data_IF_627504304249
#
_entry.id   IF_627504304249
#
_cell.length_a   1.000
_cell.length_b   1.000
_cell.length_c   1.000
_cell.angle_alpha   90.00
_cell.angle_beta   90.00
_cell.angle_gamma   90.00
#
_symmetry.space_group_name_H-M   'P 1'
#
loop_
_entity.id
_entity.type
_entity.pdbx_description
1 polymer ?
#
# COMPACT_ATOMS: atom_id res chain seq x y z
N UNK A 1 9.16 19.40 -16.84
CA UNK A 1 7.73 19.80 -16.70
C UNK A 1 7.91 19.45 -15.00
N UNK A 2 6.65 20.14 -14.52
CA UNK A 2 6.48 20.00 -13.29
C UNK A 2 6.37 18.82 -12.37
N UNK A 3 7.14 18.92 -11.02
CA UNK A 3 7.95 17.78 -10.06
C UNK A 3 6.11 17.27 -9.91
N UNK A 4 5.14 18.16 -10.04
CA UNK A 4 3.68 17.65 -9.83
C UNK A 4 3.37 16.65 -10.61
N UNK A 5 3.44 16.66 -11.67
CA UNK A 5 3.31 15.42 -13.14
C UNK A 5 3.73 14.52 -12.62
N UNK A 6 5.10 14.61 -12.41
CA UNK A 6 5.83 13.46 -12.16
C UNK A 6 5.20 12.68 -10.77
N UNK A 7 5.03 13.22 -9.38
CA UNK A 7 4.33 12.79 -8.74
C UNK A 7 2.55 11.99 -8.70
N UNK A 8 2.28 12.51 -9.55
CA UNK A 8 1.19 11.66 -10.60
C UNK A 8 1.63 10.61 -10.75
N UNK A 9 2.74 10.79 -11.95
CA UNK A 9 2.94 9.51 -13.26
C UNK A 9 3.32 8.60 -12.49
N UNK A 10 4.60 8.95 -10.76
CA UNK A 10 4.63 7.66 -9.56
C UNK A 10 3.63 7.42 -8.85
N UNK A 11 2.77 7.96 -8.74
CA UNK A 11 1.41 7.27 -8.16
C UNK A 11 0.59 6.37 -8.77
N UNK A 12 0.46 7.17 -10.41
CA UNK A 12 -0.19 6.05 -11.08
C UNK A 12 0.49 4.70 -11.13
N UNK A 13 1.69 5.12 -11.69
CA UNK A 13 2.79 3.40 -11.53
C UNK A 13 2.55 2.78 -10.03
N UNK A 14 2.31 3.35 -9.09
CA UNK A 14 1.97 2.67 -8.18
C UNK A 14 0.83 1.71 -8.25
N UNK A 15 -0.11 2.00 -8.60
CA UNK A 15 -1.39 1.72 -9.62
C UNK A 15 -1.37 0.51 -9.87
N UNK A 16 -0.57 0.53 -11.22
CA UNK A 16 -0.01 -0.87 -12.32
C UNK A 16 0.71 -1.71 -10.96
N UNK A 17 1.51 -1.20 -10.37
CA UNK A 17 1.94 -2.51 -9.51
C UNK A 17 1.29 -2.93 -8.49
N UNK A 18 0.34 -2.58 -8.01
CA UNK A 18 -1.12 -3.06 -7.13
C UNK A 18 -1.27 -4.19 -8.12
N UNK A 19 -1.87 -3.70 -9.35
CA UNK A 19 -2.57 -4.30 -10.39
C UNK A 19 -1.97 -5.97 -10.60
N UNK A 20 -0.63 -5.51 -10.90
CA UNK A 20 0.31 -6.71 -10.86
C UNK A 20 0.68 -7.60 -10.02
N UNK A 21 0.58 -6.88 -9.13
CA UNK A 21 0.88 -7.75 -7.38
C UNK A 21 -0.22 -8.56 -7.41
N UNK A 22 -1.89 -8.75 -7.51
CA UNK A 22 -2.73 -9.36 -7.23
C UNK A 22 -2.77 -10.40 -7.93
N UNK A 23 -2.40 -10.74 -9.06
CA UNK A 23 -2.07 -12.20 -8.74
C UNK A 23 -1.04 -12.95 -8.20
N UNK A 24 -0.16 -12.46 -8.17
CA UNK A 24 1.45 -12.83 -7.56
C UNK A 24 0.83 -12.86 -5.48
N UNK A 25 0.20 -12.43 -5.33
CA UNK A 25 -0.07 -12.37 -3.80
C UNK A 25 -0.69 -13.51 -3.34
N UNK A 26 -1.06 -14.50 -4.41
CA UNK A 26 -2.54 -15.45 -4.23
C UNK A 26 -1.21 -16.92 -4.22
N UNK A 27 -0.36 -16.79 -5.04
CA UNK A 27 0.83 -17.63 -4.96
C UNK A 27 1.82 -17.99 -4.01
N UNK A 28 1.79 -17.11 -2.85
CA UNK A 28 2.45 -16.64 -1.11
C UNK A 28 1.63 -17.01 -0.33
N UNK A 29 2.12 -17.14 1.01
CA UNK A 29 1.45 -17.48 1.87
C UNK A 29 1.21 -15.80 3.01
N UNK A 30 0.65 -15.05 2.26
CA UNK A 30 0.24 -13.83 2.44
C UNK A 30 -0.25 -13.58 3.56
N UNK A 31 -0.23 -14.66 4.63
CA UNK A 31 -1.18 -14.39 5.60
C UNK A 31 -0.04 -14.82 6.79
N UNK A 32 1.04 -15.20 6.49
CA UNK A 32 2.26 -15.66 7.00
C UNK A 32 3.49 -14.72 8.02
N UNK A 33 4.02 -15.08 8.74
CA UNK A 33 4.34 -13.70 9.34
C UNK A 33 5.98 -13.87 9.42
N UNK A 34 6.80 -14.08 8.46
CA UNK A 34 8.42 -14.38 8.82
C UNK A 34 9.24 -13.75 10.61
N UNK A 35 9.74 -14.24 11.09
CA UNK A 35 10.41 -13.56 12.07
C UNK A 35 9.88 -12.24 13.09
N UNK A 36 8.76 -12.48 13.45
CA UNK A 36 7.63 -11.51 13.69
C UNK A 36 7.72 -10.18 12.78
N UNK A 37 7.98 -10.42 11.61
CA UNK A 37 7.70 -8.93 10.64
C UNK A 37 6.24 -9.07 10.42
N UNK A 38 5.75 -8.25 9.77
CA UNK A 38 4.23 -7.68 8.95
C UNK A 38 4.15 -9.06 7.59
N UNK A 39 2.68 -9.68 8.32
CA UNK A 39 2.69 -10.55 6.95
C UNK A 39 2.08 -10.15 5.66
N UNK A 40 2.22 -10.57 4.48
CA UNK A 40 2.29 -9.55 3.19
C UNK A 40 0.59 -9.02 2.69
N UNK A 41 -0.58 -10.00 3.43
CA UNK A 41 -1.69 -8.90 4.05
C UNK A 41 -1.45 -8.02 4.51
N UNK A 42 -0.65 -7.46 5.59
CA UNK A 42 -0.40 -6.34 6.87
C UNK A 42 -0.06 -5.34 6.51
N UNK A 43 1.20 -5.96 5.15
CA UNK A 43 1.91 -5.05 4.79
C UNK A 43 1.28 -3.99 3.79
N UNK A 44 0.08 -5.00 2.66
CA UNK A 44 -0.87 -4.41 2.13
C UNK A 44 -1.92 -3.20 3.08
N UNK A 45 -2.62 -3.97 3.86
CA UNK A 45 -3.44 -3.17 4.93
C UNK A 45 -2.36 -1.85 5.26
N UNK A 46 -1.23 -1.79 5.43
CA UNK A 46 -0.90 -1.06 6.14
C UNK A 46 -0.76 0.36 4.89
N UNK A 47 -0.61 0.13 4.28
CA UNK A 47 -0.90 1.16 2.34
C UNK A 47 -2.01 1.31 2.14
N UNK A 48 -3.14 0.71 2.46
CA UNK A 48 -4.30 0.96 2.64
C UNK A 48 -4.78 2.23 3.21
N UNK A 49 -4.39 2.15 4.63
CA UNK A 49 -4.88 2.55 5.86
C UNK A 49 -4.42 4.40 5.33
N UNK A 50 -2.97 4.38 5.10
CA UNK A 50 -2.00 5.25 4.63
C UNK A 50 -2.63 6.19 3.44
N UNK A 51 -3.15 5.49 2.78
CA UNK A 51 -3.92 6.25 1.49
C UNK A 51 -5.34 6.88 2.04
N UNK A 52 -6.02 6.17 2.51
CA UNK A 52 -7.22 6.45 3.27
C UNK A 52 -7.35 7.35 3.99
N UNK A 53 -6.35 7.53 4.70
CA UNK A 53 -5.75 8.79 5.79
C UNK A 53 -5.63 9.95 5.02
N UNK A 54 -4.91 9.90 4.07
CA UNK A 54 -4.86 11.03 3.07
C UNK A 54 -5.94 11.54 2.61
N UNK A 55 -6.53 10.62 2.06
CA UNK A 55 -7.96 11.29 1.27
C UNK A 55 -8.86 11.79 2.38
N UNK A 56 -9.15 11.51 3.95
CA UNK A 56 -9.95 12.02 4.54
C UNK A 56 -9.63 13.34 5.36
N UNK A 57 -8.18 13.49 5.67
CA UNK A 57 -7.87 14.43 6.64
C UNK A 57 -6.91 15.61 5.94
N UNK A 58 -6.16 15.23 4.56
CA UNK A 58 -5.59 15.68 4.01
C UNK A 58 -4.15 15.78 4.72
N UNK A 59 -3.57 15.32 6.08
CA UNK A 59 -2.84 14.99 6.40
C UNK A 59 -2.05 13.44 6.26
N UNK A 60 -1.35 13.34 6.38
CA UNK A 60 -0.63 12.16 5.89
C UNK A 60 0.10 11.36 7.64
N UNK A 61 -0.40 10.54 8.01
CA UNK A 61 0.28 10.34 9.38
C UNK A 61 0.46 8.25 9.73
N UNK A 62 1.37 8.11 9.03
CA UNK A 62 1.99 6.74 8.89
C UNK A 62 1.60 6.16 10.01
N UNK A 63 1.90 6.73 11.26
CA UNK A 63 2.53 5.85 12.60
C UNK A 63 1.15 5.08 12.93
N UNK A 64 -0.35 6.20 12.67
CA UNK A 64 -1.38 5.46 13.10
C UNK A 64 -1.80 4.71 11.86
N UNK A 65 -1.00 4.46 10.81
CA UNK A 65 -1.62 3.30 10.21
C UNK A 65 -1.18 1.94 10.47
N UNK A 66 0.53 1.70 10.49
CA UNK A 66 0.94 1.02 11.18
C UNK A 66 0.24 0.59 12.61
N UNK A 67 0.19 1.31 13.40
CA UNK A 67 -0.76 1.60 15.02
C UNK A 67 -2.24 0.68 14.43
N UNK A 68 -3.03 0.97 13.61
CA UNK A 68 -4.04 0.33 13.17
C UNK A 68 -3.65 -1.31 12.61
N UNK A 69 -2.80 -1.36 11.90
CA UNK A 69 -2.47 -2.92 11.30
C UNK A 69 -1.96 -3.43 13.01
N UNK A 70 -1.20 -3.37 13.52
CA UNK A 70 -0.83 -3.85 14.84
C UNK A 70 -2.13 -3.84 15.79
N UNK A 71 -3.25 -3.24 16.13
CA UNK A 71 -4.44 -3.87 16.60
C UNK A 71 -5.04 -4.40 15.95
N UNK A 72 -5.39 -4.59 14.58
CA UNK A 72 -5.81 -5.39 13.85
C UNK A 72 -5.40 -7.29 13.94
N UNK A 73 -4.22 -7.23 14.11
CA UNK A 73 -2.74 -8.35 14.25
C UNK A 73 -3.44 -9.26 15.87
N UNK A 74 -4.12 -8.07 16.70
CA UNK A 74 -4.97 -9.42 17.93
C UNK A 74 -6.45 -9.19 17.71
N UNK A 75 -6.90 -8.53 16.70
CA UNK A 75 -8.32 -9.05 16.68
C UNK A 75 -8.38 -10.24 15.61
N UNK A 76 -9.10 -11.51 15.82
CA UNK A 76 -8.99 -12.68 14.96
C UNK A 76 -9.97 -12.19 13.49
N UNK A 77 -9.40 -11.38 12.78
CA UNK A 77 -10.59 -10.84 11.72
C UNK A 77 -9.53 -11.58 10.96
N UNK A 78 -10.54 -12.62 9.87
CA UNK A 78 -10.43 -13.00 8.61
C UNK A 78 -10.34 -11.84 7.79
N UNK A 79 -9.63 -11.65 7.41
CA UNK A 79 -9.47 -10.34 6.42
C UNK A 79 -9.25 -10.79 4.94
N UNK A 80 -10.01 -10.46 3.92
CA UNK A 80 -9.64 -11.11 2.66
C UNK A 80 -9.07 -10.46 1.61
N UNK A 81 -7.86 -10.73 1.13
CA UNK A 81 -6.73 -10.26 0.49
C UNK A 81 -7.49 -9.93 -0.47
N UNK A 82 -8.40 -9.80 -1.31
CA UNK A 82 -8.99 -9.56 -2.67
C UNK A 82 -10.00 -8.14 -1.89
N UNK A 83 -10.48 -8.55 -1.02
CA UNK A 83 -10.96 -6.57 -0.62
C UNK A 83 -10.14 -6.12 0.41
N UNK A 84 -8.81 -6.07 0.34
CA UNK A 84 -7.72 -5.87 0.64
C UNK A 84 -6.98 -4.65 -0.36
N UNK A 85 -6.77 -5.47 -1.41
CA UNK A 85 -6.60 -5.51 -2.39
C UNK A 85 -7.29 -4.49 -3.60
N UNK A 86 -8.43 -4.72 -3.51
CA UNK A 86 -9.18 -3.95 -3.97
C UNK A 86 -9.90 -2.39 -3.27
N UNK A 87 -9.90 -2.34 -2.22
CA UNK A 87 -9.56 -1.22 -1.31
C UNK A 87 -8.57 -0.19 -1.57
N UNK A 88 -7.58 -1.01 -1.81
CA UNK A 88 -5.72 0.08 -2.21
C UNK A 88 -6.28 0.48 -3.34
N UNK A 89 -6.63 -0.12 -4.47
CA UNK A 89 -6.89 0.09 -5.81
C UNK A 89 -8.01 1.45 -5.34
N UNK A 90 -8.97 1.50 -5.11
CA UNK A 90 -9.92 2.05 -4.72
C UNK A 90 -9.22 3.66 -4.43
N UNK A 91 -8.88 3.37 -3.18
CA UNK A 91 -7.95 4.63 -2.09
C UNK A 91 -7.03 5.78 -3.29
N UNK A 92 -6.25 4.21 -4.00
CA UNK A 92 -5.12 5.12 -5.19
C UNK A 92 -6.22 5.66 -6.21
N UNK A 93 -7.12 5.35 -6.41
CA UNK A 93 -8.20 6.00 -8.14
C UNK A 93 -8.73 7.00 -7.52
N UNK A 94 -8.88 7.26 -6.03
CA UNK A 94 -9.63 8.22 -5.57
C UNK A 94 -8.47 9.27 -5.43
N UNK A 95 -7.72 9.03 -5.04
CA UNK A 95 -6.10 10.08 -4.59
C UNK A 95 -5.66 10.63 -6.20
N UNK A 96 -5.52 9.83 -6.87
CA UNK A 96 -5.07 10.18 -8.47
C UNK A 96 -6.37 11.16 -8.94
N UNK A 97 -7.20 10.89 -8.88
CA UNK A 97 -8.63 12.37 -9.22
C UNK A 97 -8.61 13.25 -7.66
N UNK A 98 -8.22 13.31 -6.80
CA UNK A 98 -8.07 14.32 -6.32
C UNK A 98 -7.21 15.35 -6.36
N UNK A 99 -5.48 14.32 -6.85
CA UNK A 99 -4.75 15.03 -6.96
C UNK A 99 -4.38 15.80 -8.22
N UNK A 100 -5.33 15.44 -9.66
CA UNK A 100 -5.77 16.64 -10.47
C UNK A 100 -6.14 17.76 -9.96
N UNK A 101 -6.97 18.12 -9.35
CA UNK A 101 -7.45 19.21 -9.18
C UNK A 101 -7.02 20.07 -7.72
N UNK A 102 -6.00 19.36 -7.17
CA UNK A 102 -5.09 20.76 -6.04
C UNK A 102 -3.91 19.82 -6.00
N UNK A 103 -2.90 20.82 -5.65
CA UNK A 103 -1.58 20.77 -5.25
C UNK A 103 -1.06 20.77 -4.15
N UNK A 104 -2.05 20.85 -3.14
CA UNK A 104 -1.91 21.35 -1.92
C UNK A 104 -1.01 20.53 -0.85
N UNK A 105 -1.42 19.04 -1.22
CA UNK A 105 -0.84 18.03 -0.72
C UNK A 105 0.10 17.14 -1.13
N UNK A 106 0.73 17.82 -2.02
CA UNK A 106 2.16 17.55 -2.01
C UNK A 106 3.51 16.58 -1.38
N UNK A 107 3.72 17.01 -0.45
CA UNK A 107 4.58 16.93 0.68
C UNK A 107 4.21 15.31 0.99
N UNK A 108 2.75 15.28 1.49
CA UNK A 108 2.15 14.31 2.07
C UNK A 108 1.87 13.48 0.94
N UNK A 109 2.14 13.29 -0.34
CA UNK A 109 1.99 12.55 -1.18
C UNK A 109 2.87 11.64 -1.79
N UNK A 110 4.41 12.85 -1.66
CA UNK A 110 5.44 12.17 -2.13
C UNK A 110 6.27 11.19 -0.73
N UNK A 111 5.45 11.64 0.52
CA UNK A 111 5.78 10.83 1.60
C UNK A 111 5.10 9.37 1.99
N UNK A 112 4.12 9.36 0.79
CA UNK A 112 3.09 8.37 0.84
C UNK A 112 3.40 7.73 -0.17
N UNK A 113 3.57 7.90 -1.35
CA UNK A 113 4.47 7.07 -2.39
C UNK A 113 5.67 6.21 -1.87
N UNK A 114 6.81 7.38 -1.32
CA UNK A 114 7.99 6.37 -0.80
C UNK A 114 7.57 4.98 -0.07
N UNK A 115 6.62 5.58 1.17
CA UNK A 115 6.41 4.42 1.64
C UNK A 115 5.68 3.50 0.88
N UNK A 116 4.89 3.47 0.06
CA UNK A 116 4.32 2.22 -0.58
C UNK A 116 5.18 1.92 -1.45
N UNK A 117 5.67 2.07 -1.81
CA UNK A 117 7.26 1.88 -2.61
C UNK A 117 8.25 0.63 -1.65
N UNK A 118 8.30 1.14 -0.40
CA UNK A 118 9.04 0.25 0.66
C UNK A 118 8.24 -0.76 1.00
N UNK A 119 6.61 -0.48 0.87
CA UNK A 119 6.14 -1.83 1.25
C UNK A 119 5.96 -2.87 0.46
N UNK A 120 5.61 -2.42 -0.68
CA UNK A 120 5.61 -3.44 -1.99
C UNK A 120 7.47 -3.52 -2.33
N UNK A 121 8.49 -3.35 -2.15
CA UNK A 121 9.36 -4.06 -2.43
C UNK A 121 9.82 -4.84 -1.26
N UNK A 122 8.87 -4.65 0.18
CA UNK A 122 9.21 -5.84 0.87
C UNK A 122 8.08 -7.30 0.35
N UNK A 123 7.59 -7.03 0.34
CA UNK A 123 6.32 -8.13 -0.77
C UNK A 123 7.06 -8.63 -2.11
N UNK A 124 7.31 -7.94 -2.66
CA UNK A 124 8.54 -8.55 -4.25
C UNK A 124 9.87 -8.94 -4.10
N UNK A 125 10.48 -9.15 -2.54
CA UNK A 125 11.31 -9.62 -2.60
C UNK A 125 11.10 -11.20 -1.65
N UNK A 126 9.89 -10.92 -1.02
CA UNK A 126 9.32 -12.02 -0.48
C UNK A 126 8.90 -13.06 -1.74
N UNK A 127 8.32 -12.72 -2.72
CA UNK A 127 7.87 -13.38 -3.94
C UNK A 127 9.14 -13.96 -4.53
N UNK A 128 10.35 -13.42 -4.57
CA UNK A 128 11.38 -13.61 -5.09
C UNK A 128 11.86 -14.85 -3.94
N UNK A 129 12.29 -14.69 -2.93
CA UNK A 129 12.89 -15.41 -1.81
C UNK A 129 12.30 -16.71 -1.95
N UNK A 130 10.57 -16.86 -2.29
CA UNK A 130 9.61 -18.24 -2.66
C UNK A 130 10.10 -19.17 -3.78
N UNK A 131 10.45 -18.32 -5.09
CA UNK A 131 10.69 -18.78 -6.32
C UNK A 131 11.99 -18.85 -6.49
N UNK A 132 13.31 -18.46 -5.28
CA UNK A 132 14.45 -19.13 -5.47
C UNK A 132 14.89 -20.53 -5.15
N UNK A 133 13.89 -20.99 -3.99
CA UNK A 133 14.04 -22.08 -3.63
C UNK A 133 13.74 -23.31 -3.94
N UNK A 134 13.15 -23.35 -5.03
CA UNK A 134 12.88 -24.27 -6.45
C UNK A 134 14.29 -24.52 -7.00
#
# INVERSE_FOLDING_TARGET
MSDWNQLIDDAAYLLDEITSLKPLIRVIPFEERPGDEFSALEILLCADYAQEQLLKSSELNLTHAQQRVNMLRHQDSKLDIDSVLNSLMSNRNALLAQLQDSPENRRSLQTLITFERSLFRQIAERILTINTQD
#
